data_IF_883752658958
#
_entry.id   IF_883752658958
#
_cell.length_a   1.000
_cell.length_b   1.000
_cell.length_c   1.000
_cell.angle_alpha   90.00
_cell.angle_beta   90.00
_cell.angle_gamma   90.00
#
_symmetry.space_group_name_H-M   'P 1'
#
loop_
_entity.id
_entity.type
_entity.pdbx_description
1 polymer ?
#
# COMPACT_ATOMS: atom_id res chain seq x y z
N UNK A 1 -64.67 -22.48 13.52
CA UNK A 1 -64.67 -20.98 13.92
C UNK A 1 -63.34 -21.60 14.49
N UNK A 2 -62.56 -19.98 14.50
CA UNK A 2 -61.19 -19.73 15.18
C UNK A 2 -59.83 -20.01 14.75
N UNK A 3 -59.72 -18.72 13.50
CA UNK A 3 -58.29 -19.16 12.72
C UNK A 3 -57.13 -18.74 13.97
N UNK A 4 -56.04 -19.13 13.67
CA UNK A 4 -55.00 -18.22 14.42
C UNK A 4 -53.80 -17.92 13.31
N UNK A 5 -53.56 -16.84 13.22
CA UNK A 5 -52.45 -16.52 12.27
C UNK A 5 -51.48 -16.17 12.86
N UNK A 6 -50.41 -17.54 12.12
CA UNK A 6 -49.01 -17.59 11.72
C UNK A 6 -48.43 -16.16 11.94
N UNK A 7 -47.59 -15.83 13.24
CA UNK A 7 -46.20 -14.60 12.82
C UNK A 7 -45.08 -15.25 12.29
N UNK A 8 -45.07 -14.57 11.02
CA UNK A 8 -43.69 -14.88 10.35
C UNK A 8 -42.70 -13.59 11.13
N UNK A 9 -41.66 -14.52 12.14
CA UNK A 9 -40.72 -14.36 12.44
C UNK A 9 -39.62 -13.40 11.20
N UNK A 10 -39.57 -12.26 10.87
CA UNK A 10 -38.40 -11.65 10.17
C UNK A 10 -37.56 -11.67 11.13
N UNK A 11 -36.57 -13.25 10.91
CA UNK A 11 -35.50 -12.84 11.33
C UNK A 11 -34.64 -11.63 10.56
N UNK A 12 -33.89 -10.62 11.19
CA UNK A 12 -33.19 -9.81 10.75
C UNK A 12 -32.02 -10.19 10.50
N UNK A 13 -31.53 -10.57 9.37
CA UNK A 13 -30.20 -11.73 9.34
C UNK A 13 -29.01 -9.98 8.99
N UNK A 14 -28.07 -9.46 10.14
CA UNK A 14 -27.57 -8.71 10.04
C UNK A 14 -25.97 -9.60 9.17
N UNK A 15 -26.16 -9.24 7.85
CA UNK A 15 -24.78 -9.66 7.41
C UNK A 15 -23.73 -9.06 8.22
N UNK A 16 -23.07 -9.69 8.91
CA UNK A 16 -21.75 -9.20 9.69
C UNK A 16 -20.60 -9.38 8.67
N UNK A 17 -21.07 -8.35 7.83
CA UNK A 17 -19.51 -8.54 6.41
C UNK A 17 -18.29 -8.32 7.65
N UNK A 18 -17.84 -9.70 7.43
CA UNK A 18 -16.54 -9.90 7.83
C UNK A 18 -15.14 -9.33 7.23
N UNK A 19 -14.50 -8.52 8.25
CA UNK A 19 -13.44 -8.11 7.37
C UNK A 19 -12.50 -8.71 6.33
N UNK A 20 -12.02 -8.61 5.40
CA UNK A 20 -11.19 -9.54 4.39
C UNK A 20 -9.98 -9.06 4.91
N UNK A 21 -9.07 -10.48 5.05
CA UNK A 21 -7.91 -10.71 4.95
C UNK A 21 -7.12 -11.33 4.69
N UNK A 22 -5.68 -10.70 3.64
CA UNK A 22 -5.19 -11.12 2.63
C UNK A 22 -3.93 -11.45 3.16
N UNK A 23 -3.02 -12.31 3.16
CA UNK A 23 -1.70 -12.69 3.18
C UNK A 23 -0.90 -13.10 1.91
N UNK A 24 0.14 -11.68 2.12
CA UNK A 24 1.03 -11.71 0.66
C UNK A 24 2.56 -11.92 1.50
N UNK A 25 3.25 -12.86 0.53
CA UNK A 25 4.58 -12.92 0.40
C UNK A 25 5.35 -12.26 -0.80
N UNK A 26 6.72 -11.59 -0.30
CA UNK A 26 7.28 -11.61 -2.04
C UNK A 26 8.54 -10.99 -1.49
N UNK A 27 9.34 -11.55 -2.61
CA UNK A 27 10.77 -11.95 -2.51
C UNK A 27 11.12 -10.81 -3.62
N UNK A 28 12.59 -9.87 -3.21
CA UNK A 28 13.14 -9.12 -4.33
C UNK A 28 14.26 -9.82 -5.25
N UNK A 29 14.15 -9.05 -6.34
CA UNK A 29 15.12 -9.99 -7.70
C UNK A 29 16.02 -10.91 -7.26
N UNK A 30 16.95 -9.80 -6.50
CA UNK A 30 17.94 -10.41 -5.72
C UNK A 30 18.16 -11.75 -5.18
N UNK A 31 16.88 -12.50 -4.47
CA UNK A 31 16.84 -13.48 -3.50
C UNK A 31 17.36 -13.06 -1.97
N UNK A 32 17.60 -11.40 -1.65
CA UNK A 32 18.15 -11.54 -0.43
C UNK A 32 17.12 -11.03 0.33
N UNK A 33 16.22 -10.74 -0.08
CA UNK A 33 14.76 -10.17 0.92
C UNK A 33 13.59 -10.63 0.52
N UNK A 34 13.10 -11.02 1.34
CA UNK A 34 11.60 -11.64 1.77
C UNK A 34 10.93 -10.26 2.49
N UNK A 35 9.38 -10.53 1.91
CA UNK A 35 8.27 -9.69 2.74
C UNK A 35 7.13 -10.34 3.21
N UNK A 36 6.75 -9.93 4.22
CA UNK A 36 5.36 -10.95 4.46
C UNK A 36 4.37 -10.04 5.11
N UNK A 37 3.81 -10.00 4.21
CA UNK A 37 2.24 -8.82 4.88
C UNK A 37 1.17 -9.27 4.80
N UNK A 38 0.03 -8.89 5.43
CA UNK A 38 -1.18 -8.79 6.40
C UNK A 38 -1.84 -7.59 5.84
N UNK A 39 -2.85 -7.57 5.02
CA UNK A 39 -3.74 -6.74 4.34
C UNK A 39 -5.17 -7.01 5.13
N UNK A 40 -5.97 -6.23 5.45
CA UNK A 40 -7.52 -6.48 6.00
C UNK A 40 -7.94 -5.11 5.33
N UNK A 41 -8.45 -5.27 4.65
CA UNK A 41 -9.73 -4.56 3.88
C UNK A 41 -11.32 -4.71 5.44
N UNK A 42 -11.52 -3.41 5.17
CA UNK A 42 -12.77 -3.81 6.13
C UNK A 42 -13.85 -2.34 5.60
N UNK A 43 -15.31 -2.43 5.50
CA UNK A 43 -16.03 -0.89 5.99
C UNK A 43 -15.96 0.18 5.94
N UNK A 44 -15.00 0.20 6.39
CA UNK A 44 -13.90 1.42 7.61
C UNK A 44 -12.79 1.77 7.24
N UNK A 45 -11.90 1.07 6.57
CA UNK A 45 -10.53 1.04 6.40
C UNK A 45 -9.76 0.41 5.96
N UNK A 46 -8.82 0.69 5.19
CA UNK A 46 -8.11 -0.78 4.78
C UNK A 46 -6.53 -0.17 5.46
N UNK A 47 -5.77 -1.32 5.78
CA UNK A 47 -4.87 -1.79 6.57
C UNK A 47 -3.78 -2.44 6.40
N UNK A 48 -2.53 -2.11 5.84
CA UNK A 48 -1.34 -3.10 5.80
C UNK A 48 -0.42 -3.12 7.02
N UNK A 49 0.05 -4.26 7.51
CA UNK A 49 1.20 -4.62 8.66
C UNK A 49 1.93 -6.03 7.76
N UNK A 50 3.32 -4.97 7.46
CA UNK A 50 4.45 -5.89 7.00
C UNK A 50 5.81 -5.62 7.60
N UNK A 51 6.36 -6.67 7.47
CA UNK A 51 7.78 -7.04 7.77
C UNK A 51 8.49 -7.31 6.74
N UNK A 52 9.71 -6.36 6.59
CA UNK A 52 10.55 -6.88 5.24
C UNK A 52 12.22 -7.50 6.21
N UNK A 53 12.64 -8.20 5.37
CA UNK A 53 13.58 -8.77 5.79
C UNK A 53 14.87 -8.50 4.59
N UNK A 54 15.95 -7.98 4.49
CA UNK A 54 16.95 -7.67 3.59
C UNK A 54 18.42 -6.85 3.72
N UNK A 55 18.67 -7.28 3.01
CA UNK A 55 20.24 -6.13 3.09
C UNK A 55 20.41 -5.25 1.85
N UNK A 56 21.44 -4.38 2.02
CA UNK A 56 22.23 -3.12 1.49
C UNK A 56 23.39 -3.19 1.48
N UNK A 57 24.28 -3.49 0.35
CA UNK A 57 25.57 -2.96 -0.20
C UNK A 57 25.95 -4.32 1.30
N UNK A 58 25.66 -5.31 1.62
CA UNK A 58 26.17 -6.51 2.32
C UNK A 58 25.85 -6.55 4.14
N UNK A 59 24.95 -5.08 4.19
CA UNK A 59 24.55 -5.34 5.39
C UNK A 59 22.83 -5.75 5.56
N UNK A 60 22.90 -6.25 6.97
CA UNK A 60 21.80 -6.85 6.66
C UNK A 60 21.17 -5.81 7.61
N UNK A 61 19.46 -5.73 7.48
CA UNK A 61 18.42 -4.63 8.35
C UNK A 61 16.90 -5.35 7.82
N UNK A 62 16.16 -5.01 8.79
CA UNK A 62 14.94 -5.63 9.23
C UNK A 62 14.03 -4.68 9.22
N UNK A 63 13.10 -4.25 8.55
CA UNK A 63 11.66 -3.31 8.65
C UNK A 63 10.16 -3.84 9.03
N UNK A 64 9.61 -3.37 10.01
CA UNK A 64 8.24 -3.18 10.13
C UNK A 64 7.56 -2.19 10.08
N UNK A 65 6.70 -2.21 9.31
CA UNK A 65 5.97 -1.19 8.57
C UNK A 65 3.98 -1.43 8.92
N UNK A 66 3.61 -0.46 9.09
CA UNK A 66 1.35 -0.38 9.49
C UNK A 66 1.69 1.08 8.41
N UNK A 67 0.70 0.53 7.60
CA UNK A 67 -0.32 1.64 6.88
C UNK A 67 -1.33 1.40 6.55
N UNK A 68 -2.39 2.80 7.14
CA UNK A 68 -3.80 2.78 7.28
C UNK A 68 -4.11 3.79 6.03
N UNK A 69 -5.15 3.24 5.70
CA UNK A 69 -6.08 3.97 4.01
C UNK A 69 -7.37 4.39 4.63
N UNK A 70 -7.98 5.14 4.25
CA UNK A 70 -9.53 5.01 3.90
C UNK A 70 -9.77 3.66 3.18
N UNK A 71 -10.96 3.66 3.13
CA UNK A 71 -11.83 2.71 2.42
C UNK A 71 -11.87 2.80 0.79
N UNK A 72 -10.64 4.10 0.56
CA UNK A 72 -10.97 4.14 -1.14
C UNK A 72 -9.15 4.35 -1.29
N UNK A 73 -8.41 3.36 -0.83
CA UNK A 73 -7.04 3.73 -0.31
C UNK A 73 -6.45 4.70 -0.61
N UNK A 74 -7.10 5.75 -0.09
CA UNK A 74 -6.44 7.05 0.82
C UNK A 74 -5.45 7.00 1.57
N UNK A 75 -4.35 7.60 1.87
CA UNK A 75 -3.47 7.00 3.03
C UNK A 75 -3.75 8.51 4.34
N UNK A 76 -3.72 7.41 5.16
CA UNK A 76 -4.22 8.20 6.55
C UNK A 76 -2.98 8.09 7.08
N UNK A 77 -2.08 7.00 7.50
CA UNK A 77 -1.24 7.25 8.42
C UNK A 77 -0.31 5.86 7.80
N UNK A 78 1.21 5.84 8.39
CA UNK A 78 2.21 5.63 8.39
C UNK A 78 3.16 5.50 9.56
N UNK A 79 3.41 4.03 9.65
CA UNK A 79 4.70 3.77 11.14
C UNK A 79 5.24 3.02 10.11
N UNK A 80 6.46 3.15 10.38
CA UNK A 80 7.82 2.73 9.77
C UNK A 80 9.05 2.94 10.62
N UNK A 81 9.30 1.47 10.94
CA UNK A 81 10.52 1.03 11.36
C UNK A 81 11.67 0.37 11.38
N UNK A 82 12.56 0.62 11.80
CA UNK A 82 14.27 -0.18 11.75
C UNK A 82 13.97 -1.29 12.55
N UNK A 83 13.91 -2.63 12.86
CA UNK A 83 13.82 -3.70 14.33
C UNK A 83 15.24 -3.69 14.47
N UNK A 84 15.43 -3.54 15.64
CA UNK A 84 16.51 -3.15 16.79
C UNK A 84 17.25 -1.83 16.29
N UNK A 85 16.86 -1.14 16.09
CA UNK A 85 17.18 0.14 15.63
C UNK A 85 16.06 1.21 16.61
N UNK A 86 16.51 2.84 17.08
CA UNK A 86 15.56 3.75 17.39
C UNK A 86 15.07 4.32 16.31
N UNK A 87 15.79 4.34 15.17
CA UNK A 87 15.33 5.20 14.02
C UNK A 87 13.65 4.65 13.16
N UNK A 88 12.98 5.65 13.48
CA UNK A 88 11.03 5.40 12.78
C UNK A 88 10.98 6.68 12.32
N UNK A 89 9.90 6.61 11.17
CA UNK A 89 9.02 7.44 11.12
C UNK A 89 7.41 7.19 11.29
N UNK A 90 6.97 8.61 11.47
CA UNK A 90 5.12 7.96 11.65
C UNK A 90 5.10 9.30 11.06
N UNK A 91 3.75 9.33 10.01
CA UNK A 91 3.28 10.25 9.15
C UNK A 91 1.84 10.22 9.44
N UNK A 92 1.35 11.06 9.35
CA UNK A 92 -0.61 11.54 9.08
C UNK A 92 -0.75 12.41 8.34
N UNK A 93 -1.28 11.64 7.29
CA UNK A 93 -1.63 12.38 5.93
C UNK A 93 -3.34 12.97 5.98
N UNK A 94 -3.92 14.17 5.26
CA UNK A 94 -5.24 14.77 5.57
C UNK A 94 -6.26 13.47 4.22
N UNK A 95 -4.94 13.15 3.21
CA UNK A 95 -5.43 12.89 2.37
C UNK A 95 -5.47 13.73 1.19
N UNK A 96 -4.96 14.49 1.21
CA UNK A 96 -5.15 15.89 0.27
C UNK A 96 -3.99 16.52 -0.02
N UNK A 97 -2.79 15.95 0.46
CA UNK A 97 -1.35 16.21 -0.06
C UNK A 97 -0.62 17.06 1.03
N UNK A 98 -1.42 17.19 2.57
CA UNK A 98 -0.98 17.97 3.46
C UNK A 98 -0.21 16.91 4.32
N UNK A 99 1.07 16.74 4.92
CA UNK A 99 1.61 15.66 6.28
C UNK A 99 1.99 16.32 6.92
N UNK A 100 1.88 15.37 8.26
CA UNK A 100 2.02 15.85 9.64
C UNK A 100 2.91 14.55 10.21
N UNK A 101 4.14 14.93 11.17
CA UNK A 101 4.65 13.86 11.87
C UNK A 101 3.54 13.52 13.27
N UNK A 102 3.87 12.70 14.19
CA UNK A 102 3.15 12.11 15.42
C UNK A 102 2.77 13.13 16.31
N UNK A 103 3.36 14.56 16.06
CA UNK A 103 3.42 14.89 17.35
C UNK A 103 2.17 16.50 16.32
N UNK A 104 1.96 16.51 15.27
CA UNK A 104 1.19 16.81 14.73
C UNK A 104 1.85 18.34 14.11
N UNK A 105 3.03 18.19 13.99
CA UNK A 105 3.83 19.61 13.17
C UNK A 105 3.72 19.07 11.76
N UNK A 106 3.96 20.31 10.83
CA UNK A 106 3.27 20.04 10.19
C UNK A 106 5.35 19.76 8.71
N UNK A 107 4.90 19.07 7.79
CA UNK A 107 6.09 18.29 6.83
C UNK A 107 6.05 18.92 5.57
N UNK A 108 6.03 20.43 5.46
CA UNK A 108 5.81 20.55 4.02
C UNK A 108 6.74 20.45 2.54
N UNK A 109 8.07 19.74 3.20
CA UNK A 109 8.44 19.19 2.39
C UNK A 109 7.78 17.93 1.43
N UNK A 110 6.85 17.39 2.14
CA UNK A 110 6.51 16.05 1.52
C UNK A 110 4.47 17.01 0.85
N UNK A 111 4.29 18.31 0.87
CA UNK A 111 3.00 18.67 -0.03
C UNK A 111 2.95 18.07 -0.90
N UNK A 112 1.74 17.78 -1.15
CA UNK A 112 1.24 17.27 -2.66
C UNK A 112 1.58 16.07 -2.98
N UNK A 113 1.74 15.44 -2.38
CA UNK A 113 2.20 14.29 -2.28
C UNK A 113 0.87 13.23 -1.76
N UNK A 114 0.49 12.00 -2.05
CA UNK A 114 -0.40 11.51 -1.98
C UNK A 114 -0.90 10.39 -1.15
N UNK A 115 0.10 9.58 -1.71
CA UNK A 115 0.62 7.95 -1.80
C UNK A 115 2.21 8.39 -1.03
N UNK A 116 2.46 6.89 0.00
CA UNK A 116 3.63 6.96 -0.04
C UNK A 116 4.10 5.66 -0.71
N UNK A 117 5.92 5.19 -0.43
CA UNK A 117 5.99 4.42 -1.44
C UNK A 117 7.48 4.05 -0.99
N UNK A 118 7.33 2.97 -0.32
CA UNK A 118 8.69 1.83 0.29
C UNK A 118 9.57 1.49 -0.49
N UNK A 119 10.48 1.63 -0.53
CA UNK A 119 11.78 0.84 -1.49
C UNK A 119 11.75 -0.77 -1.74
N UNK A 120 11.39 -1.01 -0.44
CA UNK A 120 11.81 -2.37 0.12
C UNK A 120 10.08 -3.27 0.05
N UNK A 121 9.27 -2.39 -0.78
CA UNK A 121 8.05 -2.74 -0.58
C UNK A 121 7.33 -3.24 -1.71
N UNK A 122 7.11 -3.87 -2.71
CA UNK A 122 5.86 -3.51 -3.93
C UNK A 122 4.26 -3.51 -3.04
N UNK A 123 4.48 -3.79 -2.37
CA UNK A 123 2.82 -3.02 -1.65
C UNK A 123 2.59 -2.05 -1.45
N UNK A 124 3.11 -1.12 -1.59
CA UNK A 124 3.18 0.37 -1.80
C UNK A 124 2.40 0.98 -2.87
N UNK A 125 3.25 0.32 -3.93
CA UNK A 125 1.82 0.28 -5.71
C UNK A 125 0.59 0.01 -5.47
N UNK A 126 0.08 -1.03 -4.65
CA UNK A 126 -1.37 -1.16 -4.43
C UNK A 126 -2.16 0.40 -4.08
N UNK A 127 -1.75 1.08 -3.58
CA UNK A 127 -2.06 2.22 -2.69
C UNK A 127 -2.88 3.30 -4.47
N UNK A 128 -1.79 3.90 -4.91
CA UNK A 128 -2.57 4.65 -6.11
C UNK A 128 -2.97 3.42 -7.11
N UNK A 129 -2.97 2.04 -7.43
CA UNK A 129 -3.47 1.27 -8.46
C UNK A 129 -5.04 1.31 -7.53
N UNK A 130 -5.22 1.18 -6.43
CA UNK A 130 -6.52 0.80 -6.00
C UNK A 130 -7.26 2.43 -5.81
N UNK A 131 -6.92 3.15 -5.19
CA UNK A 131 -7.19 4.88 -5.42
C UNK A 131 -7.64 5.58 -6.63
N UNK A 132 -7.00 5.09 -7.50
CA UNK A 132 -7.13 5.90 -8.68
C UNK A 132 -8.21 4.97 -9.86
N UNK A 133 -8.07 3.89 -9.72
CA UNK A 133 -9.17 3.04 -10.90
C UNK A 133 -9.15 2.99 -12.30
N UNK A 134 -7.38 3.10 -12.81
CA UNK A 134 -7.70 3.56 -13.86
C UNK A 134 -8.23 3.49 -14.82
N UNK A 135 -9.28 3.30 -15.96
CA UNK A 135 -9.69 2.38 -17.17
C UNK A 135 -8.29 2.39 -18.34
N UNK A 136 -8.58 1.27 -18.75
CA UNK A 136 -7.56 1.01 -19.56
C UNK A 136 -6.95 1.54 -21.03
N UNK A 137 -5.53 2.18 -20.57
CA UNK A 137 -5.09 3.12 -21.56
C UNK A 137 -5.08 4.62 -21.22
N UNK A 138 -5.47 4.90 -19.75
CA UNK A 138 -5.51 5.98 -19.08
C UNK A 138 -4.28 6.43 -18.12
N UNK A 139 -3.26 7.73 -18.25
CA UNK A 139 -2.48 7.85 -17.22
C UNK A 139 -2.70 8.82 -16.14
N UNK A 140 -1.94 8.68 -15.09
CA UNK A 140 -2.16 9.90 -14.20
C UNK A 140 -0.99 9.95 -13.48
N UNK A 141 -0.63 11.14 -12.85
CA UNK A 141 0.71 11.29 -12.62
C UNK A 141 0.25 12.07 -11.30
N UNK A 142 1.26 11.39 -9.63
CA UNK A 142 1.18 11.38 -8.37
C UNK A 142 2.53 12.02 -8.26
N UNK A 143 2.50 12.60 -6.99
CA UNK A 143 3.68 12.17 -5.81
C UNK A 143 2.83 11.07 -4.69
N UNK A 144 4.33 10.82 -4.78
CA UNK A 144 4.45 10.15 -3.53
C UNK A 144 5.58 10.56 -2.65
N UNK A 145 5.46 9.99 -1.57
CA UNK A 145 6.43 9.99 -0.16
C UNK A 145 7.52 8.82 -0.42
N UNK A 146 8.27 8.91 -0.88
CA UNK A 146 9.50 7.91 -1.24
C UNK A 146 10.34 7.95 0.13
N UNK A 147 10.41 6.54 0.59
CA UNK A 147 11.24 6.33 1.52
C UNK A 147 11.97 5.21 1.14
N UNK A 148 13.45 5.78 0.86
CA UNK A 148 14.70 4.77 0.81
C UNK A 148 14.72 3.84 2.19
N UNK A 149 15.72 2.76 1.94
CA UNK A 149 15.94 1.86 2.72
C UNK A 149 17.64 1.26 2.46
N UNK A 150 18.32 1.29 4.00
CA UNK A 150 18.08 1.29 5.34
C UNK A 150 17.77 2.60 5.89
N UNK A 151 18.31 3.75 5.06
CA UNK A 151 18.74 4.86 5.92
C UNK A 151 17.52 6.01 6.26
N UNK A 152 15.98 5.52 5.89
CA UNK A 152 15.12 6.28 5.79
C UNK A 152 15.03 7.61 5.56
N UNK A 153 15.77 7.58 4.13
CA UNK A 153 15.67 9.21 3.69
C UNK A 153 14.31 9.07 3.02
N UNK A 154 13.54 10.51 3.11
CA UNK A 154 12.78 10.84 2.14
C UNK A 154 12.35 11.88 1.65
N UNK A 155 12.03 11.46 0.45
CA UNK A 155 12.01 11.93 -0.82
C UNK A 155 10.53 12.59 -1.49
N UNK A 156 9.98 13.82 -1.98
CA UNK A 156 8.83 13.41 -2.71
C UNK A 156 9.14 13.16 -4.36
N UNK A 157 8.55 12.13 -4.78
CA UNK A 157 8.84 11.52 -6.04
C UNK A 157 7.72 11.53 -6.89
N UNK A 158 7.79 12.14 -7.79
CA UNK A 158 6.84 12.21 -8.97
C UNK A 158 6.76 10.67 -9.82
N UNK A 159 5.74 10.30 -9.94
CA UNK A 159 5.50 9.03 -10.71
C UNK A 159 4.29 9.09 -11.51
N UNK A 160 4.19 8.27 -12.58
CA UNK A 160 3.01 8.29 -13.76
C UNK A 160 2.90 6.73 -13.41
N UNK A 161 1.55 6.49 -13.13
CA UNK A 161 0.69 5.31 -13.30
C UNK A 161 0.10 5.21 -14.64
N UNK A 162 -0.29 4.50 -15.78
CA UNK A 162 -0.77 4.19 -16.99
C UNK A 162 -1.47 2.46 -16.53
N UNK A 163 -2.55 2.53 -16.61
CA UNK A 163 -3.28 1.07 -17.02
C UNK A 163 -3.57 0.52 -18.42
N UNK A 164 -2.27 -0.57 -18.38
CA UNK A 164 -2.72 -1.35 -19.61
C UNK A 164 -3.40 -2.34 -19.67
N UNK A 165 -4.24 -3.01 -18.43
CA UNK A 165 -5.56 -3.70 -18.27
C UNK A 165 -5.75 -3.57 -16.48
N UNK A 166 -6.52 -3.37 -16.49
CA UNK A 166 -7.03 -2.94 -15.20
C UNK A 166 -7.19 -4.33 -14.31
N UNK A 167 -6.85 -4.06 -13.21
CA UNK A 167 -5.94 -5.06 -12.12
C UNK A 167 -5.35 -6.10 -12.48
N UNK A 168 -4.86 -6.01 -13.81
CA UNK A 168 -3.83 -6.91 -13.99
C UNK A 168 -2.20 -6.49 -14.53
N UNK A 169 -2.88 -5.42 -14.87
CA UNK A 169 -0.92 -5.01 -15.49
C UNK A 169 -0.98 -3.32 -15.67
N UNK A 170 0.27 -2.52 -14.86
CA UNK A 170 0.22 -0.97 -15.11
C UNK A 170 1.66 -1.17 -15.43
N UNK A 171 1.83 0.55 -16.26
CA UNK A 171 2.99 0.98 -16.09
C UNK A 171 2.91 2.02 -15.44
N UNK A 172 4.43 1.78 -14.64
CA UNK A 172 5.15 2.60 -13.54
C UNK A 172 6.16 3.17 -14.31
N UNK A 173 6.12 4.86 -13.84
CA UNK A 173 7.44 5.48 -13.91
C UNK A 173 7.54 6.25 -13.61
N UNK A 174 9.00 6.56 -12.77
CA UNK A 174 9.62 7.91 -11.90
C UNK A 174 9.90 8.76 -13.41
N UNK A 175 9.35 10.12 -12.71
CA UNK A 175 9.59 11.12 -13.63
C UNK A 175 10.62 11.99 -13.54
N UNK A 176 11.39 11.73 -12.38
CA UNK A 176 12.77 12.30 -12.57
C UNK A 176 14.18 11.11 -12.88
N UNK A 177 13.99 9.68 -13.37
CA UNK A 177 14.28 8.64 -13.68
C UNK A 177 14.38 8.27 -14.97
N UNK A 178 14.95 7.50 -15.68
CA UNK A 178 14.32 6.91 -16.22
C UNK A 178 14.11 5.41 -16.31
N UNK A 179 13.65 5.16 -15.14
CA UNK A 179 13.05 4.28 -14.49
C UNK A 179 11.25 4.21 -15.12
N UNK A 180 11.45 2.67 -15.87
CA UNK A 180 10.35 2.56 -16.26
C UNK A 180 9.68 0.99 -16.05
N UNK A 181 9.05 0.41 -15.70
CA UNK A 181 8.72 -0.67 -15.58
C UNK A 181 6.79 -1.19 -15.63
N UNK A 182 6.35 -2.06 -15.96
CA UNK A 182 5.28 -2.77 -16.29
C UNK A 182 5.28 -4.09 -14.98
N UNK A 183 4.05 -3.56 -14.42
CA UNK A 183 4.02 -4.30 -12.50
C UNK A 183 2.42 -5.52 -13.20
N UNK A 184 2.76 -6.42 -13.27
CA UNK A 184 1.64 -7.48 -12.65
C UNK A 184 1.10 -7.50 -11.55
N UNK A 185 -0.78 -7.39 -11.59
CA UNK A 185 -1.47 -7.58 -10.06
C UNK A 185 -2.08 -8.64 -10.01
N UNK A 186 -2.99 -8.78 -8.84
CA UNK A 186 -4.35 -9.41 -8.81
C UNK A 186 -5.21 -8.71 -8.68
N UNK A 187 -6.41 -9.34 -8.60
CA UNK A 187 -7.97 -8.98 -8.28
C UNK A 187 -8.02 -7.77 -7.20
N UNK A 188 -6.74 -8.44 -6.13
CA UNK A 188 -6.65 -7.27 -5.35
C UNK A 188 -5.78 -5.77 -5.25
N UNK A 189 -5.24 -5.92 -6.52
CA UNK A 189 -4.11 -4.87 -7.17
C UNK A 189 -2.57 -5.17 -5.83
N UNK A 190 -2.65 -6.52 -4.99
CA UNK A 190 -1.10 -6.46 -5.04
C UNK A 190 -0.55 -7.04 -6.17
N UNK A 191 0.65 -6.62 -5.93
CA UNK A 191 1.83 -7.01 -7.02
C UNK A 191 1.86 -8.58 -6.94
N UNK A 192 2.05 -9.21 -8.35
CA UNK A 192 2.03 -10.55 -8.80
C UNK A 192 3.92 -10.46 -9.34
N UNK A 193 3.99 -9.39 -9.94
CA UNK A 193 5.08 -9.33 -10.66
C UNK A 193 5.74 -8.41 -10.85
N UNK A 194 6.97 -7.36 -10.33
CA UNK A 194 7.72 -6.49 -10.86
C UNK A 194 8.74 -6.40 -11.01
N UNK A 195 9.17 -6.52 -12.06
CA UNK A 195 10.23 -7.51 -13.13
C UNK A 195 11.41 -6.64 -12.57
N UNK A 196 12.91 -6.61 -11.80
CA UNK A 196 13.97 -6.28 -11.49
C UNK A 196 14.07 -6.16 -10.21
N UNK A 197 12.80 -5.84 -9.44
CA UNK A 197 12.64 -5.78 -8.45
C UNK A 197 12.01 -6.50 -7.04
N UNK A 198 10.76 -7.21 -7.69
CA UNK A 198 10.25 -8.06 -6.61
C UNK A 198 9.26 -9.33 -7.39
N UNK A 199 8.91 -10.11 -7.05
CA UNK A 199 8.16 -11.13 -7.11
C UNK A 199 7.14 -11.95 -6.20
N UNK A 200 6.06 -12.34 -6.14
CA UNK A 200 4.81 -12.90 -5.47
C UNK A 200 5.28 -14.34 -5.13
N UNK A 201 5.81 -14.95 -3.68
CA UNK A 201 6.06 -16.38 -3.44
C UNK A 201 4.63 -17.21 -3.30
N UNK A 202 3.46 -16.23 -2.54
CA UNK A 202 2.28 -16.21 -1.78
C UNK A 202 1.25 -15.33 -2.41
#
# INVERSE_FOLDING_TARGET
MSERAGECFRGSGGSFDMDRRIVARWQDWSGKGIEHTVVTCSQKLNSADGVVISAAEGQPFAVRYQIRCDRLWTLKQAYIEIVGDQRKLEFVSDGRGQWTDASGNPLPRLDGAIDIDLSVSPFTNTLPIRRLQLAKGSSVEIRAVYVHFPDLEIVSDPQRYTCLDPLRRYRYESLDSDFVREIEVDEDGLVVNYPGLFKRLL
#
